data_IF_317304894670
#
_entry.id   IF_317304894670
#
_cell.length_a   1.000
_cell.length_b   1.000
_cell.length_c   1.000
_cell.angle_alpha   90.00
_cell.angle_beta   90.00
_cell.angle_gamma   90.00
#
_symmetry.space_group_name_H-M   'P 1'
#
loop_
_entity.id
_entity.type
_entity.pdbx_description
1 polymer ?
#
# COMPACT_ATOMS: atom_id res chain seq x y z
N UNK A 1 26.56 13.71 -1.51
CA UNK A 1 27.21 14.13 -2.49
C UNK A 1 25.94 13.58 -3.81
N UNK A 2 25.63 14.11 -4.36
CA UNK A 2 24.37 14.09 -5.17
C UNK A 2 25.08 13.14 -6.76
N UNK A 3 24.88 11.93 -6.88
CA UNK A 3 25.39 11.18 -8.28
C UNK A 3 24.03 11.85 -9.23
N UNK A 4 24.11 12.05 -10.50
CA UNK A 4 23.03 12.36 -11.21
C UNK A 4 21.68 11.21 -10.71
N UNK A 5 20.90 12.04 -10.38
CA UNK A 5 19.58 11.05 -9.87
C UNK A 5 18.80 10.56 -11.14
N UNK A 6 19.17 9.02 -10.88
CA UNK A 6 18.67 8.03 -12.13
C UNK A 6 17.43 8.75 -12.15
N UNK A 7 16.92 8.79 -13.85
CA UNK A 7 15.71 8.93 -14.13
C UNK A 7 14.47 8.23 -13.51
N UNK A 8 14.71 7.29 -12.97
CA UNK A 8 13.89 6.08 -12.39
C UNK A 8 13.86 6.56 -10.90
N UNK A 9 14.84 7.43 -9.79
CA UNK A 9 14.81 7.93 -8.78
C UNK A 9 14.00 8.87 -8.60
N UNK A 10 14.25 9.93 -9.66
CA UNK A 10 13.15 10.85 -9.77
C UNK A 10 12.35 10.61 -9.94
N UNK A 11 11.35 9.43 -10.36
CA UNK A 11 10.22 9.51 -11.27
C UNK A 11 9.23 8.67 -10.00
N UNK A 12 10.09 8.22 -9.12
CA UNK A 12 9.57 7.05 -7.58
C UNK A 12 9.00 8.64 -6.81
N UNK A 13 10.20 9.88 -6.61
CA UNK A 13 10.08 11.05 -6.11
C UNK A 13 8.94 11.63 -5.95
N UNK A 14 8.84 11.57 -7.88
CA UNK A 14 7.50 12.46 -8.25
C UNK A 14 6.15 11.38 -8.31
N UNK A 15 5.95 10.37 -8.31
CA UNK A 15 4.57 9.49 -8.26
C UNK A 15 4.56 8.99 -6.41
N UNK A 16 5.28 9.40 -4.94
CA UNK A 16 5.45 9.42 -4.24
C UNK A 16 4.81 10.86 -4.27
N UNK A 17 4.94 11.80 -4.64
CA UNK A 17 4.57 13.17 -4.36
C UNK A 17 3.42 13.26 -4.31
N UNK A 18 2.65 12.43 -5.69
CA UNK A 18 1.59 12.51 -6.56
C UNK A 18 0.90 11.09 -6.33
N UNK A 19 0.88 10.25 -5.12
CA UNK A 19 0.56 9.00 -5.37
C UNK A 19 -1.24 8.76 -5.24
N UNK A 20 -1.77 10.07 -3.90
CA UNK A 20 -2.90 10.45 -4.16
C UNK A 20 -3.44 10.78 -5.20
N UNK A 21 -3.21 10.92 -6.48
CA UNK A 21 -4.19 11.03 -7.97
C UNK A 21 -3.73 9.81 -8.30
N UNK A 22 -2.91 9.12 -8.14
CA UNK A 22 -2.84 7.58 -9.09
C UNK A 22 -3.99 6.47 -8.92
N UNK A 23 -5.04 5.87 -9.62
CA UNK A 23 -5.91 5.38 -8.95
C UNK A 23 -5.83 3.90 -9.69
N UNK A 24 -4.80 3.31 -10.01
CA UNK A 24 -4.19 1.89 -9.71
C UNK A 24 -2.41 2.16 -10.40
N UNK A 25 -2.05 0.57 -9.79
CA UNK A 25 -0.68 0.33 -9.88
C UNK A 25 -0.29 -0.89 -10.49
N UNK A 26 -1.23 -1.59 -10.75
CA UNK A 26 -1.23 -2.78 -11.75
C UNK A 26 -0.36 -3.03 -12.75
N UNK A 27 -0.25 -1.90 -13.69
CA UNK A 27 0.97 -2.16 -14.53
C UNK A 27 2.35 -2.35 -13.89
N UNK A 28 2.57 -2.04 -12.56
CA UNK A 28 3.82 -2.08 -12.58
C UNK A 28 4.54 -3.36 -11.76
N UNK A 29 5.77 -3.43 -12.27
CA UNK A 29 6.39 -4.67 -11.82
C UNK A 29 6.41 -4.57 -9.97
N UNK A 30 6.79 -5.86 -9.10
CA UNK A 30 6.42 -6.32 -7.90
C UNK A 30 8.22 -5.76 -7.29
N UNK A 31 8.84 -5.47 -7.74
CA UNK A 31 10.14 -4.69 -7.36
C UNK A 31 10.30 -3.22 -7.58
N UNK A 32 9.23 -2.58 -8.36
CA UNK A 32 9.06 -1.69 -8.50
C UNK A 32 7.85 -0.99 -7.11
N UNK A 33 6.82 -1.87 -7.14
CA UNK A 33 5.99 -1.50 -5.91
C UNK A 33 6.79 -1.26 -4.72
N UNK A 34 7.42 -2.69 -4.30
CA UNK A 34 8.09 -2.78 -3.14
C UNK A 34 9.12 -1.50 -3.08
N UNK A 35 9.66 -1.01 -3.82
CA UNK A 35 10.54 0.27 -3.71
C UNK A 35 9.47 1.59 -3.52
N UNK A 36 8.91 1.52 -4.13
CA UNK A 36 7.53 2.85 -4.38
C UNK A 36 6.82 2.41 -2.93
N UNK A 37 6.39 1.36 -2.25
CA UNK A 37 5.72 1.34 -0.79
C UNK A 37 7.33 2.24 0.25
N UNK A 38 8.15 1.61 -0.19
CA UNK A 38 9.09 2.06 0.96
C UNK A 38 9.23 3.30 1.04
N UNK A 39 9.37 3.79 -0.09
CA UNK A 39 9.64 5.84 -0.11
C UNK A 39 7.99 5.99 0.48
N UNK A 40 7.15 5.88 0.28
CA UNK A 40 5.91 6.49 0.72
C UNK A 40 6.00 5.67 2.30
N UNK A 41 6.56 5.04 3.01
CA UNK A 41 7.04 5.06 4.28
C UNK A 41 7.93 6.35 4.90
N UNK A 42 8.87 6.25 4.16
CA UNK A 42 9.81 6.97 4.90
C UNK A 42 9.29 8.60 4.29
N UNK A 43 8.10 8.70 3.49
CA UNK A 43 8.22 9.78 3.13
C UNK A 43 6.74 10.45 4.46
N UNK A 44 6.36 9.25 4.76
CA UNK A 44 5.14 9.56 6.03
C UNK A 44 3.47 9.55 5.26
N UNK A 45 3.60 9.04 4.11
CA UNK A 45 2.76 9.73 3.19
C UNK A 45 1.43 8.33 3.30
N UNK A 46 2.13 7.19 4.44
CA UNK A 46 1.09 6.35 3.92
C UNK A 46 -1.05 6.37 4.69
N UNK A 47 -1.28 7.29 3.81
CA UNK A 47 -3.03 6.79 4.11
C UNK A 47 -3.84 5.78 4.27
N UNK A 48 -4.64 5.86 4.44
CA UNK A 48 -5.87 4.42 3.73
C UNK A 48 -5.75 4.88 2.54
N UNK A 49 -6.31 5.31 1.86
CA UNK A 49 -6.25 5.79 0.18
C UNK A 49 -5.21 4.88 -0.59
N UNK A 50 -3.69 5.15 0.21
CA UNK A 50 -2.78 4.57 -0.19
C UNK A 50 -2.48 3.10 0.01
N UNK A 51 -2.73 2.77 1.02
CA UNK A 51 -2.81 1.25 1.51
C UNK A 51 -3.97 0.57 1.30
N UNK A 52 -4.79 0.93 0.73
CA UNK A 52 -5.84 0.00 -0.29
C UNK A 52 -5.20 -0.43 -1.54
N UNK A 53 -4.71 0.97 -2.13
CA UNK A 53 -3.78 0.68 -3.44
C UNK A 53 -3.06 -0.47 -3.30
N UNK A 54 -2.06 -0.42 -1.92
CA UNK A 54 -1.25 -0.92 -2.21
C UNK A 54 -2.00 -2.73 -1.79
N UNK A 55 -2.81 -2.70 -0.82
CA UNK A 55 -3.74 -4.01 -0.88
C UNK A 55 -4.04 -4.69 -1.98
N UNK A 56 -4.98 -3.84 -2.71
CA UNK A 56 -5.48 -4.31 -3.51
C UNK A 56 -4.33 -5.07 -4.54
N UNK A 57 -3.67 -4.54 -4.57
CA UNK A 57 -2.07 -5.48 -5.40
C UNK A 57 -1.60 -6.45 -4.65
N UNK A 58 -1.64 -6.50 -3.63
CA UNK A 58 -1.16 -7.41 -2.48
C UNK A 58 -1.35 -9.05 -3.10
N UNK A 59 -2.23 -9.09 -3.29
CA UNK A 59 -2.92 -9.96 -3.46
C UNK A 59 -2.40 -11.15 -4.65
N UNK A 60 -1.40 -10.23 -5.99
CA UNK A 60 -0.99 -10.46 -6.51
C UNK A 60 0.71 -10.86 -6.55
N UNK A 61 1.38 -9.99 -5.14
CA UNK A 61 2.36 -9.68 -5.26
C UNK A 61 2.85 -10.07 -3.94
N UNK A 62 3.99 -11.34 -3.35
CA UNK A 62 3.89 -11.75 -2.32
C UNK A 62 4.92 -11.07 -1.21
N UNK A 63 6.08 -10.43 -2.05
CA UNK A 63 6.71 -9.52 -1.10
C UNK A 63 6.51 -7.99 -0.84
N UNK A 64 5.28 -7.60 -1.40
CA UNK A 64 4.34 -6.35 -0.81
C UNK A 64 3.27 -6.89 0.61
N UNK A 65 3.47 -8.25 0.50
CA UNK A 65 2.21 -8.59 2.15
C UNK A 65 3.08 -8.74 2.33
N UNK A 66 4.72 -9.42 2.90
CA UNK A 66 5.50 -9.45 3.85
C UNK A 66 5.90 -8.66 4.19
N UNK A 67 5.93 -7.13 2.98
CA UNK A 67 6.17 -5.59 3.72
C UNK A 67 5.09 -5.10 4.30
N UNK A 68 3.62 -5.36 4.05
CA UNK A 68 2.71 -5.34 4.88
C UNK A 68 2.59 -5.64 6.25
N UNK A 69 3.18 -6.78 6.05
CA UNK A 69 2.40 -7.48 7.78
C UNK A 69 3.82 -7.61 8.15
N UNK A 70 4.92 -6.96 7.77
CA UNK A 70 6.29 -6.67 8.86
C UNK A 70 5.49 -5.14 9.75
N UNK A 71 5.19 -4.28 8.69
CA UNK A 71 4.11 -2.92 9.55
C UNK A 71 3.20 -3.47 10.71
N UNK A 72 2.92 -4.46 11.08
CA UNK A 72 1.76 -5.05 11.90
C UNK A 72 0.54 -4.64 11.70
N UNK A 73 0.08 -3.52 10.54
CA UNK A 73 -1.04 -3.33 9.97
C UNK A 73 -2.33 -4.74 9.78
N UNK A 74 -2.94 -4.47 10.89
CA UNK A 74 -3.88 -5.42 11.02
C UNK A 74 -5.20 -4.91 9.84
N UNK A 75 -5.69 -5.82 8.93
CA UNK A 75 -6.46 -5.89 8.22
C UNK A 75 -8.09 -5.46 9.61
N UNK A 76 -8.48 -4.16 9.39
CA UNK A 76 -10.02 -4.33 10.56
C UNK A 76 -10.54 -5.87 10.09
N UNK A 77 -10.60 -6.15 11.22
CA UNK A 77 -11.60 -7.47 11.34
C UNK A 77 -12.59 -7.41 10.37
N UNK A 78 -12.59 -8.28 9.91
CA UNK A 78 -14.11 -8.07 9.14
C UNK A 78 -15.09 -8.53 10.25
N UNK A 79 -16.28 -6.96 9.96
CA UNK A 79 -17.16 -7.36 10.70
C UNK A 79 -18.12 -8.27 10.28
N UNK A 80 -18.28 -9.30 11.05
CA UNK A 80 -18.87 -10.34 10.98
C UNK A 80 -20.43 -10.20 11.42
N UNK A 81 -21.50 -10.07 10.70
CA UNK A 81 -22.59 -9.99 11.35
C UNK A 81 -22.68 -10.39 12.96
N UNK A 82 -23.52 -10.05 13.51
CA UNK A 82 -24.08 -10.14 14.53
C UNK A 82 -25.20 -10.76 14.59
N UNK A 83 -25.07 -11.40 14.79
CA UNK A 83 -26.01 -12.50 14.80
C UNK A 83 -27.10 -12.32 16.06
N UNK A 84 -27.65 -11.34 16.24
CA UNK A 84 -28.49 -10.61 16.85
C UNK A 84 -29.71 -12.57 16.99
N UNK A 85 -29.69 -13.00 18.40
CA UNK A 85 -30.26 -13.67 18.69
C UNK A 85 -31.76 -13.15 18.83
N UNK A 86 -32.69 -13.36 18.36
CA UNK A 86 -34.19 -12.64 18.71
C UNK A 86 -34.43 -13.94 20.22
N UNK A 87 -34.26 -13.94 21.31
CA UNK A 87 -35.23 -14.45 21.96
C UNK A 87 -36.28 -13.58 22.57
N UNK A 88 -37.35 -14.11 21.72
CA UNK A 88 -38.57 -13.39 21.76
C UNK A 88 -39.32 -14.47 23.07
N UNK A 89 -39.85 -13.46 24.44
CA UNK A 89 -40.55 -13.87 25.48
C UNK A 89 -41.88 -14.55 25.22
#
# INVERSE_FOLDING_TARGET
>A
MSGPSSLFNQSLDVLVKNIDKVVSLEALPEEVLVLLFQRILQAGKLNEKVLELFLRESDKHRELIDSLQSLHIQRPPAILPTRCSYRGV
#
